data_IF_097042883081
#
_entry.id   IF_097042883081
#
_cell.length_a   1.000
_cell.length_b   1.000
_cell.length_c   1.000
_cell.angle_alpha   90.00
_cell.angle_beta   90.00
_cell.angle_gamma   90.00
#
_symmetry.space_group_name_H-M   'P 1'
#
loop_
_entity.id
_entity.type
_entity.pdbx_description
1 polymer ?
#
# COMPACT_ATOMS: atom_id res chain seq x y z
N UNK A 1 1.41 13.37 11.21
CA UNK A 1 1.18 11.68 11.25
C UNK A 1 0.45 12.37 9.98
N UNK A 2 0.79 11.78 8.55
CA UNK A 2 0.37 11.83 7.73
C UNK A 2 -0.77 10.86 7.19
N UNK A 3 -1.76 11.37 7.00
CA UNK A 3 -3.32 9.85 6.82
C UNK A 3 -3.64 9.92 4.97
N UNK A 4 -3.64 8.50 4.37
CA UNK A 4 -4.02 8.51 3.12
C UNK A 4 -5.34 7.54 3.20
N UNK A 5 -6.16 8.20 2.66
CA UNK A 5 -7.09 6.62 2.31
C UNK A 5 -6.97 6.59 0.75
N UNK A 6 -7.17 5.47 0.13
CA UNK A 6 -7.53 4.97 -1.36
C UNK A 6 -8.62 4.27 -1.14
N UNK A 7 -9.75 4.02 -2.25
CA UNK A 7 -10.82 3.57 -2.29
C UNK A 7 -11.15 2.19 -2.62
N UNK A 8 -10.44 1.78 -2.39
CA UNK A 8 -9.70 -0.01 -2.61
C UNK A 8 -8.84 -0.62 -1.87
N UNK A 9 -8.76 -1.95 -2.61
CA UNK A 9 -7.53 -2.64 -1.51
C UNK A 9 -6.65 -3.39 -2.38
N UNK A 10 -5.22 -3.70 -2.15
CA UNK A 10 -4.57 -4.64 -2.99
C UNK A 10 -5.11 -5.91 -3.35
N UNK A 11 -5.24 -6.74 -4.37
CA UNK A 11 -5.54 -8.11 -4.60
C UNK A 11 -4.03 -8.97 -3.69
N UNK A 12 -4.89 -9.36 -2.78
CA UNK A 12 -4.29 -11.35 -2.32
C UNK A 12 -2.30 -11.20 -2.83
N UNK A 13 -1.48 -11.61 -2.37
CA UNK A 13 -0.13 -12.30 -3.46
C UNK A 13 -0.76 -13.27 -3.75
N UNK A 14 -1.65 -14.34 -3.31
CA UNK A 14 -2.09 -15.19 -4.07
C UNK A 14 -2.74 -15.10 -5.53
N UNK A 15 -3.42 -14.35 -5.43
CA UNK A 15 -4.18 -13.98 -6.28
C UNK A 15 -3.23 -13.38 -7.17
N UNK A 16 -2.42 -12.43 -7.03
CA UNK A 16 -1.21 -11.45 -7.88
C UNK A 16 -0.44 -12.18 -8.63
N UNK A 17 0.44 -13.24 -7.72
CA UNK A 17 0.78 -14.14 -8.27
C UNK A 17 0.66 -15.01 -9.06
N UNK A 18 -0.98 -15.05 -9.24
CA UNK A 18 -1.30 -15.83 -10.72
C UNK A 18 -1.40 -14.83 -12.28
N UNK A 19 -1.53 -13.71 -11.88
CA UNK A 19 -2.00 -12.75 -12.86
C UNK A 19 -1.05 -12.50 -13.79
N UNK A 20 -0.91 -12.30 -14.93
CA UNK A 20 0.02 -12.24 -16.56
C UNK A 20 0.43 -10.87 -16.23
N UNK A 21 2.09 -10.75 -16.30
CA UNK A 21 2.94 -9.24 -16.32
C UNK A 21 2.21 -8.57 -16.54
N UNK A 22 1.09 -8.32 -17.94
CA UNK A 22 0.84 -7.06 -18.25
C UNK A 22 -0.33 -6.50 -17.17
N UNK A 23 -1.34 -7.51 -17.14
CA UNK A 23 -2.60 -7.17 -15.64
C UNK A 23 -1.56 -6.44 -14.60
N UNK A 24 -0.62 -7.42 -14.00
CA UNK A 24 0.00 -6.80 -12.85
C UNK A 24 0.64 -5.57 -13.09
N UNK A 25 1.24 -4.96 -14.62
CA UNK A 25 2.08 -4.38 -14.80
C UNK A 25 0.98 -2.46 -14.44
N UNK A 26 -0.36 -2.54 -14.85
CA UNK A 26 -1.40 -2.31 -15.19
C UNK A 26 -2.18 -1.56 -14.10
N UNK A 27 -2.01 -2.78 -13.28
CA UNK A 27 -2.36 -2.17 -11.76
C UNK A 27 -1.51 -1.59 -11.00
N UNK A 28 -0.36 -1.90 -10.68
CA UNK A 28 0.69 -1.18 -10.55
C UNK A 28 0.94 0.29 -10.46
N UNK A 29 0.55 1.08 -12.01
CA UNK A 29 0.60 1.65 -12.49
C UNK A 29 -1.24 2.47 -12.04
N UNK A 30 -1.98 1.98 -11.84
CA UNK A 30 -3.46 2.63 -11.25
C UNK A 30 -2.73 3.07 -9.96
N UNK A 31 -2.13 2.32 -8.66
CA UNK A 31 -1.69 2.84 -7.58
C UNK A 31 -0.72 3.60 -7.76
N UNK A 32 0.13 4.02 -8.55
CA UNK A 32 0.50 5.03 -9.08
C UNK A 32 -0.14 6.37 -9.24
N UNK A 33 -0.99 6.40 -10.28
CA UNK A 33 -1.58 7.27 -10.66
C UNK A 33 -2.79 7.94 -9.51
N UNK A 34 -3.07 6.90 -8.36
CA UNK A 34 -3.82 7.32 -7.44
C UNK A 34 -3.53 7.91 -6.14
N UNK A 35 -2.23 7.49 -5.99
CA UNK A 35 -1.21 8.23 -4.92
C UNK A 35 -0.99 10.12 -5.77
N UNK A 36 -0.22 9.72 -6.56
CA UNK A 36 -0.53 10.92 -7.34
C UNK A 36 -1.75 12.01 -7.30
N UNK A 37 -2.89 11.49 -7.49
CA UNK A 37 -4.00 11.82 -7.25
C UNK A 37 -4.49 12.53 -5.92
N UNK A 38 -3.27 12.07 -5.13
CA UNK A 38 -3.46 12.89 -3.63
C UNK A 38 -2.88 13.75 -2.89
N UNK A 39 -2.26 14.48 -3.85
CA UNK A 39 -1.34 15.71 -4.17
C UNK A 39 -1.56 16.44 -2.63
N UNK A 40 -0.73 17.11 -1.84
CA UNK A 40 0.35 17.16 -2.07
C UNK A 40 0.93 15.81 -1.52
N UNK A 41 1.74 15.29 -1.25
CA UNK A 41 2.58 13.90 -1.13
C UNK A 41 3.25 14.33 -0.28
N UNK A 42 3.17 13.47 1.17
CA UNK A 42 4.41 13.58 1.97
C UNK A 42 6.10 13.15 1.38
N UNK A 43 7.28 13.81 1.42
CA UNK A 43 8.39 13.49 1.46
C UNK A 43 9.10 13.05 2.54
N UNK A 44 9.67 12.09 2.61
CA UNK A 44 10.32 11.73 4.05
C UNK A 44 11.68 11.15 3.52
N UNK A 45 13.03 12.16 3.44
CA UNK A 45 14.45 12.26 3.36
C UNK A 45 15.42 10.93 4.20
N UNK A 46 14.67 10.62 5.19
CA UNK A 46 15.08 10.05 6.29
C UNK A 46 14.28 8.43 6.52
N UNK A 47 14.35 7.59 7.28
CA UNK A 47 13.48 6.03 7.79
C UNK A 47 11.84 6.52 8.04
N UNK A 48 11.12 6.53 7.60
CA UNK A 48 9.82 6.60 7.31
C UNK A 48 8.93 4.95 8.39
N UNK A 49 8.49 5.43 8.86
CA UNK A 49 7.35 4.49 9.40
C UNK A 49 5.81 4.34 9.16
N UNK A 50 5.51 3.41 7.83
CA UNK A 50 4.73 3.26 7.39
C UNK A 50 3.14 2.05 8.22
N UNK A 51 2.30 2.39 8.53
CA UNK A 51 1.22 1.34 8.61
C UNK A 51 0.07 1.44 7.80
N UNK A 52 -0.01 0.39 6.90
CA UNK A 52 -1.48 0.19 5.91
C UNK A 52 -2.21 -0.57 6.96
N UNK A 53 -3.39 0.07 6.62
CA UNK A 53 -4.57 -0.96 7.40
C UNK A 53 -5.41 -1.14 6.09
N UNK A 54 -5.65 -2.54 5.69
CA UNK A 54 -6.69 -3.00 4.98
C UNK A 54 -8.37 -3.32 5.48
N UNK A 55 -9.23 -2.28 4.96
CA UNK A 55 -10.68 -2.17 5.50
C UNK A 55 -11.32 -2.90 4.34
N UNK A 56 -11.64 -4.30 4.71
CA UNK A 56 -12.01 -5.27 3.68
C UNK A 56 -13.44 -6.31 4.53
N UNK A 57 -13.85 -7.11 4.02
CA UNK A 57 -14.88 -7.96 4.46
C UNK A 57 -13.90 -9.38 4.56
N UNK A 58 -13.34 -9.97 3.98
CA UNK A 58 -12.40 -11.00 3.90
C UNK A 58 -11.06 -10.53 3.86
N UNK A 59 -10.49 -10.80 4.86
CA UNK A 59 -9.16 -11.08 5.59
C UNK A 59 -8.16 -12.14 5.18
N UNK A 60 -6.94 -11.85 4.34
CA UNK A 60 -5.54 -12.19 3.80
C UNK A 60 -4.88 -12.90 5.07
N UNK A 61 -4.23 -14.34 4.89
CA UNK A 61 -3.89 -14.68 5.46
C UNK A 61 -2.42 -13.25 5.58
N UNK A 62 -1.85 -13.76 7.08
CA UNK A 62 -0.71 -12.07 7.03
C UNK A 62 0.20 -12.28 6.03
N UNK A 63 0.57 -13.21 5.79
CA UNK A 63 1.63 -13.13 4.52
C UNK A 63 1.12 -12.53 2.96
N UNK A 64 -0.21 -13.00 2.94
CA UNK A 64 -0.57 -12.51 1.50
C UNK A 64 -0.77 -11.12 1.52
N UNK A 65 -1.04 -10.22 3.19
CA UNK A 65 -1.53 -9.44 3.15
C UNK A 65 -0.24 -8.76 3.27
N UNK A 66 0.86 -8.95 3.56
CA UNK A 66 2.27 -8.33 3.28
C UNK A 66 2.26 -8.24 1.93
N UNK A 67 1.96 -8.95 1.40
CA UNK A 67 2.84 -9.63 0.08
C UNK A 67 1.70 -8.48 -1.04
N UNK A 68 0.49 -8.91 -0.66
CA UNK A 68 -0.44 -8.06 -1.32
C UNK A 68 0.28 -6.24 -1.62
N UNK A 69 0.67 -5.78 0.34
CA UNK A 69 1.14 -4.61 0.12
C UNK A 69 2.55 -3.92 -0.67
N UNK A 70 3.13 -4.82 -1.06
CA UNK A 70 4.24 -4.54 -1.65
C UNK A 70 4.36 -3.83 -2.96
N UNK A 71 2.90 -4.00 -3.49
CA UNK A 71 2.94 -3.17 -4.70
C UNK A 71 2.28 -1.66 -4.65
N UNK A 72 1.82 -1.22 -3.27
CA UNK A 72 1.59 -0.29 -2.97
C UNK A 72 2.76 0.33 -2.19
N UNK A 73 3.80 -0.36 -1.78
CA UNK A 73 5.32 0.12 -0.84
C UNK A 73 5.72 0.46 -2.37
N UNK A 74 5.57 -0.27 -3.17
CA UNK A 74 6.62 -0.05 -4.49
C UNK A 74 6.12 1.35 -5.35
N UNK A 75 5.07 1.89 -5.53
CA UNK A 75 4.18 2.92 -5.68
C UNK A 75 4.73 4.12 -5.00
N UNK A 76 4.27 4.21 -3.56
CA UNK A 76 5.23 5.10 -2.69
C UNK A 76 6.32 5.53 -2.47
N UNK A 77 7.35 4.47 -3.08
CA UNK A 77 9.13 4.43 -3.38
C UNK A 77 8.98 5.11 -4.80
N UNK A 78 8.45 5.01 -6.20
CA UNK A 78 8.37 5.58 -7.31
C UNK A 78 7.92 6.84 -6.87
N UNK A 79 6.62 7.31 -6.23
CA UNK A 79 6.48 8.77 -5.96
C UNK A 79 7.31 9.43 -4.71
N UNK A 80 8.48 8.70 -4.82
CA UNK A 80 9.26 9.44 -3.65
C UNK A 80 8.50 10.02 -2.28
N UNK A 81 7.54 9.59 -1.87
CA UNK A 81 7.07 9.36 -0.72
C UNK A 81 7.80 8.35 0.69
N UNK A 82 8.85 7.71 0.24
CA UNK A 82 10.10 7.05 1.34
C UNK A 82 11.42 6.66 0.24
N UNK A 83 12.14 7.03 0.99
CA UNK A 83 13.47 6.72 0.41
C UNK A 83 13.78 5.24 -0.42
N UNK A 84 13.70 3.96 0.55
CA UNK A 84 13.20 2.63 0.30
C UNK A 84 12.35 1.97 0.66
N UNK A 85 12.64 0.92 0.53
CA UNK A 85 11.30 -0.31 0.79
C UNK A 85 12.36 -1.43 1.68
N UNK A 86 13.47 -1.26 1.97
CA UNK A 86 14.66 -1.96 2.78
C UNK A 86 14.28 -1.65 4.32
N UNK A 87 14.71 -2.37 5.33
CA UNK A 87 14.87 -2.18 6.38
C UNK A 87 15.03 -1.20 6.99
N UNK A 88 16.25 -0.57 6.65
CA UNK A 88 17.13 0.53 6.82
C UNK A 88 16.36 1.54 6.83
N UNK A 89 15.35 1.76 5.58
CA UNK A 89 14.83 2.88 5.44
C UNK A 89 13.35 2.80 5.75
N UNK A 90 12.49 2.11 6.09
CA UNK A 90 11.20 1.70 5.79
C UNK A 90 10.89 0.35 7.50
N UNK A 91 9.68 0.98 8.33
CA UNK A 91 9.20 0.33 9.06
C UNK A 91 7.66 0.15 8.65
N UNK A 92 7.65 -1.30 8.45
CA UNK A 92 6.07 -1.42 7.60
C UNK A 92 5.35 -2.43 8.51
N UNK A 93 4.15 -1.98 9.00
CA UNK A 93 3.03 -2.84 9.52
C UNK A 93 2.10 -2.73 8.59
N UNK A 94 1.75 -3.91 8.78
CA UNK A 94 0.24 -3.91 7.92
C UNK A 94 -0.82 -4.51 8.81
N UNK A 95 -1.78 -4.07 8.85
CA UNK A 95 -3.09 -4.72 9.47
C UNK A 95 -4.29 -4.98 8.69
N UNK A 96 -5.42 -5.45 9.41
CA UNK A 96 -6.59 -5.73 8.75
C UNK A 96 -7.99 -5.16 9.52
N UNK A 97 -8.46 -4.32 9.63
CA UNK A 97 -10.04 -4.34 9.46
C UNK A 97 -10.93 -4.56 8.50
N UNK A 98 -12.34 -4.99 9.75
CA UNK A 98 -13.36 -5.21 9.04
C UNK A 98 -14.48 -4.01 8.29
N UNK A 99 -14.51 -4.06 7.33
CA UNK A 99 -15.70 -3.48 6.56
C UNK A 99 -16.34 -3.66 5.48
N UNK A 100 -17.82 -3.87 5.15
CA UNK A 100 -18.58 -4.06 4.00
C UNK A 100 -17.50 -3.89 3.04
N UNK A 101 -17.91 -4.74 1.58
CA UNK A 101 -17.39 -4.82 0.25
C UNK A 101 -17.31 -3.70 0.01
N UNK A 102 -18.46 -3.12 0.21
CA UNK A 102 -19.27 -1.65 -0.53
C UNK A 102 -18.07 -0.56 0.02
N UNK A 103 -17.49 -0.49 1.42
CA UNK A 103 -16.76 0.28 1.72
C UNK A 103 -15.80 0.19 1.96
N UNK A 104 -14.97 -0.96 1.40
CA UNK A 104 -13.84 -1.57 1.17
C UNK A 104 -12.70 0.21 0.95
N UNK A 105 -11.68 0.02 1.73
CA UNK A 105 -10.25 1.01 1.79
C UNK A 105 -9.12 0.41 1.96
N UNK A 106 -7.98 1.11 1.67
CA UNK A 106 -6.92 1.01 2.03
C UNK A 106 -6.91 2.54 2.96
N UNK A 107 -5.84 2.33 4.24
CA UNK A 107 -5.42 3.68 4.73
C UNK A 107 -4.20 3.62 5.18
N UNK A 108 -3.24 4.68 4.77
CA UNK A 108 -2.09 4.93 4.84
C UNK A 108 -1.39 6.03 5.83
N UNK A 109 -0.88 5.39 6.70
CA UNK A 109 -0.23 6.64 7.93
C UNK A 109 1.37 6.35 7.96
N UNK A 110 1.44 7.33 7.78
CA UNK A 110 3.10 7.80 7.61
C UNK A 110 3.66 8.91 8.32
N UNK A 111 4.45 8.37 9.15
CA UNK A 111 5.41 8.83 9.86
C UNK A 111 6.53 8.99 9.90
N UNK A 112 8.18 9.96 10.50
CA UNK A 112 9.12 9.65 10.87
C UNK A 112 9.24 8.47 11.48
N UNK A 113 10.03 7.44 11.31
CA UNK A 113 10.68 6.35 12.11
C UNK A 113 11.38 7.27 13.45
#
# INVERSE_FOLDING_TARGET
MIKLTIPYVPVSLNVWMRWHWAKRKKLSQQWEWDLVALKPLPYFTSKAKVKITLMHSRFYDKDNAYGACKVLVDAMKKQRMIVDDSAEWLELTVEQGKEPHKSRHTIVEIEPA
#
